data_IF_450900824028
#
_entry.id   IF_450900824028
#
_cell.length_a   1.000
_cell.length_b   1.000
_cell.length_c   1.000
_cell.angle_alpha   90.00
_cell.angle_beta   90.00
_cell.angle_gamma   90.00
#
_symmetry.space_group_name_H-M   'P 1'
#
loop_
_entity.id
_entity.type
_entity.pdbx_description
1 polymer ?
#
# COMPACT_ATOMS: atom_id res chain seq x y z
N UNK A 1 25.18 -11.93 -41.68
CA UNK A 1 23.62 -11.88 -41.60
C UNK A 1 23.68 -11.46 -40.13
N UNK A 2 23.43 -10.08 -39.82
CA UNK A 2 23.21 -9.86 -38.09
C UNK A 2 21.64 -10.09 -37.87
N UNK A 3 21.90 -10.77 -36.63
CA UNK A 3 20.46 -11.01 -36.59
C UNK A 3 19.39 -9.85 -36.27
N UNK A 4 18.41 -9.10 -36.27
CA UNK A 4 17.55 -7.89 -35.76
C UNK A 4 18.04 -8.58 -34.50
N UNK A 5 18.37 -7.08 -33.86
CA UNK A 5 17.75 -6.93 -32.16
C UNK A 5 16.77 -7.31 -31.56
N UNK A 6 16.99 -8.50 -30.95
CA UNK A 6 15.36 -8.64 -30.57
C UNK A 6 14.82 -7.88 -30.15
N UNK A 7 13.21 -7.04 -30.39
CA UNK A 7 12.43 -6.15 -30.03
C UNK A 7 12.21 -6.06 -28.38
N UNK A 8 12.37 -7.31 -28.22
CA UNK A 8 11.83 -7.87 -26.48
C UNK A 8 13.09 -8.04 -25.71
N UNK A 9 14.07 -7.60 -26.24
CA UNK A 9 15.26 -7.96 -25.47
C UNK A 9 15.41 -7.13 -24.10
N UNK A 10 15.21 -6.19 -24.79
CA UNK A 10 14.82 -4.72 -22.98
C UNK A 10 13.86 -4.92 -22.69
N UNK A 11 12.95 -5.39 -22.72
CA UNK A 11 11.65 -6.04 -22.20
C UNK A 11 11.98 -7.10 -21.24
N UNK A 12 12.71 -8.26 -22.05
CA UNK A 12 13.38 -9.65 -20.89
C UNK A 12 14.41 -9.40 -20.38
N UNK A 13 15.05 -8.45 -20.30
CA UNK A 13 16.27 -8.27 -19.22
C UNK A 13 15.59 -7.30 -18.26
N UNK A 14 14.35 -6.46 -18.16
CA UNK A 14 13.44 -6.38 -17.53
C UNK A 14 12.89 -7.02 -16.37
N UNK A 15 12.62 -7.63 -17.04
CA UNK A 15 11.96 -9.40 -16.49
C UNK A 15 12.49 -9.46 -16.03
N UNK A 16 13.89 -9.93 -16.43
CA UNK A 16 14.65 -11.22 -15.60
C UNK A 16 15.79 -10.36 -14.73
N UNK A 17 15.95 -8.83 -13.97
CA UNK A 17 16.06 -7.54 -13.29
C UNK A 17 14.89 -7.95 -11.88
N UNK A 18 13.86 -8.03 -12.53
CA UNK A 18 12.91 -7.75 -11.27
C UNK A 18 11.90 -9.23 -11.28
N UNK A 19 12.58 -10.37 -11.61
CA UNK A 19 11.85 -12.06 -11.22
C UNK A 19 12.39 -12.72 -9.91
N UNK A 20 12.98 -12.09 -9.42
CA UNK A 20 13.85 -11.98 -8.04
C UNK A 20 12.75 -11.95 -6.84
N UNK A 21 11.08 -11.25 -7.12
CA UNK A 21 10.71 -11.20 -6.32
C UNK A 21 9.62 -12.46 -6.47
N UNK A 22 9.22 -12.94 -5.39
CA UNK A 22 8.45 -14.42 -5.21
C UNK A 22 7.06 -14.06 -4.94
N UNK A 23 6.44 -12.84 -4.82
CA UNK A 23 5.48 -12.42 -4.28
C UNK A 23 4.35 -11.91 -5.11
N UNK A 24 4.56 -11.87 -6.52
CA UNK A 24 3.30 -11.68 -7.29
C UNK A 24 2.46 -12.54 -7.53
N UNK A 25 1.31 -12.14 -7.36
CA UNK A 25 -0.21 -13.01 -7.44
C UNK A 25 -1.22 -12.64 -8.87
N UNK A 26 -1.07 -11.55 -9.00
CA UNK A 26 -1.97 -11.40 -10.79
C UNK A 26 -0.96 -11.07 -11.33
N UNK A 27 -1.49 -10.69 -12.43
CA UNK A 27 -1.11 -9.45 -13.84
C UNK A 27 -1.27 -8.14 -13.49
N UNK A 28 -2.33 -8.08 -12.47
CA UNK A 28 -2.68 -6.40 -12.55
C UNK A 28 -1.04 -6.15 -11.34
N UNK A 29 -0.50 -7.18 -10.45
CA UNK A 29 0.48 -6.80 -9.31
C UNK A 29 1.48 -6.38 -10.26
N UNK A 30 1.30 -7.34 -11.52
CA UNK A 30 2.54 -7.10 -12.61
C UNK A 30 2.54 -5.55 -13.16
N UNK A 31 1.01 -5.28 -13.48
CA UNK A 31 1.24 -3.96 -14.40
C UNK A 31 1.21 -2.50 -13.22
N UNK A 32 1.11 -2.70 -11.89
CA UNK A 32 1.34 -1.76 -11.23
C UNK A 32 2.29 -1.18 -10.53
N UNK A 33 3.02 -2.23 -11.22
CA UNK A 33 5.03 -2.23 -10.64
C UNK A 33 5.66 -1.64 -11.79
N UNK A 34 4.99 -2.44 -12.71
CA UNK A 34 5.44 -1.28 -14.26
C UNK A 34 5.09 -0.07 -14.47
N UNK A 35 4.31 0.15 -13.84
CA UNK A 35 3.86 1.68 -14.12
C UNK A 35 3.89 2.69 -12.94
N UNK A 36 4.41 2.02 -12.06
CA UNK A 36 4.83 2.47 -10.62
C UNK A 36 5.94 3.93 -10.80
N UNK A 37 5.52 5.10 -10.27
CA UNK A 37 6.97 6.29 -10.48
C UNK A 37 7.98 5.97 -9.83
N UNK A 38 8.93 6.13 -10.77
CA UNK A 38 10.16 5.56 -9.61
C UNK A 38 10.38 6.42 -8.71
N UNK A 39 11.01 6.17 -7.24
CA UNK A 39 11.30 6.64 -6.01
C UNK A 39 12.11 7.81 -6.56
N UNK A 40 12.17 8.83 -6.11
CA UNK A 40 13.10 9.88 -6.42
C UNK A 40 14.30 9.71 -5.71
N UNK A 41 15.13 9.86 -6.87
CA UNK A 41 16.70 9.78 -6.75
C UNK A 41 17.60 10.79 -5.66
N UNK A 42 18.16 9.87 -4.40
CA UNK A 42 18.52 10.73 -3.41
C UNK A 42 19.84 11.63 -3.57
N UNK A 43 20.63 11.48 -4.88
CA UNK A 43 21.95 12.14 -5.02
C UNK A 43 21.40 13.05 -5.87
N UNK A 44 19.72 13.13 -6.25
CA UNK A 44 19.74 14.44 -7.77
C UNK A 44 20.37 15.64 -7.28
N UNK A 45 20.27 16.26 -5.76
CA UNK A 45 20.85 17.51 -5.54
C UNK A 45 21.89 17.90 -5.06
N UNK A 46 22.85 16.72 -4.93
CA UNK A 46 24.08 16.55 -4.91
C UNK A 46 25.37 17.26 -5.86
N UNK A 47 25.95 18.30 -5.62
CA UNK A 47 27.28 19.00 -6.51
C UNK A 47 28.22 18.04 -6.02
N UNK A 48 28.75 17.26 -7.22
CA UNK A 48 29.75 16.75 -7.37
C UNK A 48 31.25 17.81 -8.18
N UNK A 49 32.72 18.04 -7.12
CA UNK A 49 33.27 18.75 -7.43
C UNK A 49 34.54 18.09 -8.32
N UNK A 50 34.97 16.31 -8.38
CA UNK A 50 35.36 16.14 -9.11
C UNK A 50 36.53 15.53 -7.86
N UNK A 51 36.06 16.09 -6.25
CA UNK A 51 37.57 15.68 -5.58
C UNK A 51 36.70 14.91 -4.94
N UNK A 52 38.10 13.12 -4.57
CA UNK A 52 37.47 12.20 -3.82
C UNK A 52 37.36 12.44 -2.39
N UNK A 53 37.96 13.54 -1.58
CA UNK A 53 38.28 13.59 -0.18
C UNK A 53 36.68 14.43 -0.15
N UNK A 54 36.35 15.31 -0.82
CA UNK A 54 35.41 16.15 -0.16
C UNK A 54 34.38 15.72 -0.69
N UNK A 55 33.62 15.13 -1.87
CA UNK A 55 32.46 14.58 -2.23
C UNK A 55 31.93 13.81 -1.60
N UNK A 56 32.47 12.61 -0.60
CA UNK A 56 31.60 11.75 0.12
C UNK A 56 30.88 12.31 0.75
N UNK A 57 30.98 13.15 1.60
CA UNK A 57 30.96 13.98 2.76
C UNK A 57 28.66 14.23 2.46
N UNK A 58 28.97 14.93 1.10
CA UNK A 58 27.40 15.69 0.58
C UNK A 58 26.39 14.42 0.41
N UNK A 59 27.21 13.31 -0.30
CA UNK A 59 27.00 12.21 -0.83
C UNK A 59 26.31 11.40 0.43
N UNK A 60 27.29 11.06 1.35
CA UNK A 60 26.36 10.47 2.51
C UNK A 60 25.15 11.12 3.31
N UNK A 61 25.81 12.03 2.81
CA UNK A 61 24.81 12.87 4.08
C UNK A 61 22.89 12.74 3.39
N UNK A 62 23.23 13.13 1.95
CA UNK A 62 21.99 13.11 1.39
C UNK A 62 21.72 11.69 0.76
N UNK A 63 22.31 10.29 0.60
CA UNK A 63 22.09 8.99 1.19
C UNK A 63 21.14 8.58 2.66
N UNK A 64 21.73 9.34 3.56
CA UNK A 64 21.24 9.27 5.12
C UNK A 64 20.08 9.78 5.13
N UNK A 65 19.46 10.80 4.45
CA UNK A 65 18.25 11.87 4.65
C UNK A 65 17.32 10.90 3.56
N UNK A 66 17.61 10.62 2.81
CA UNK A 66 16.51 9.88 1.65
C UNK A 66 16.00 8.09 2.22
N UNK A 67 17.00 7.20 3.04
CA UNK A 67 16.79 6.12 3.76
C UNK A 67 15.70 6.63 5.09
N UNK A 68 15.53 7.78 5.57
CA UNK A 68 15.20 8.65 6.99
C UNK A 68 13.71 8.72 6.57
N UNK A 69 13.53 9.31 5.19
CA UNK A 69 12.36 9.82 4.64
C UNK A 69 11.38 8.96 4.37
N UNK A 70 12.10 7.68 3.68
CA UNK A 70 11.78 6.60 3.02
C UNK A 70 10.96 5.73 4.46
N UNK A 71 11.95 5.74 5.45
CA UNK A 71 11.37 4.97 6.30
C UNK A 71 10.05 5.47 7.29
N UNK A 72 9.98 6.70 7.27
CA UNK A 72 8.61 7.38 7.86
C UNK A 72 7.72 7.38 7.40
N UNK A 73 8.05 7.54 5.53
CA UNK A 73 6.80 7.20 4.33
C UNK A 73 5.96 5.89 4.70
N UNK A 74 7.42 4.58 4.76
CA UNK A 74 6.71 3.95 5.29
C UNK A 74 6.03 3.03 6.51
N UNK A 75 6.51 3.86 7.17
CA UNK A 75 6.14 3.92 8.78
C UNK A 75 4.35 4.68 8.61
N UNK A 76 4.48 6.02 8.27
CA UNK A 76 3.03 6.23 7.97
C UNK A 76 2.03 5.75 7.31
N UNK A 77 2.48 5.02 6.13
CA UNK A 77 2.02 3.78 5.04
C UNK A 77 1.62 2.81 5.95
N UNK A 78 2.04 2.08 6.92
CA UNK A 78 2.10 1.68 7.93
C UNK A 78 0.93 1.35 8.88
N UNK A 79 0.85 2.82 9.64
CA UNK A 79 -0.10 3.45 10.88
C UNK A 79 -1.10 3.54 9.93
N UNK A 80 -1.38 3.82 9.13
CA UNK A 80 -2.83 4.30 8.00
C UNK A 80 -3.17 2.98 7.55
N UNK A 81 -2.25 1.86 7.40
CA UNK A 81 -3.09 0.90 7.15
C UNK A 81 -3.29 -0.44 8.22
N UNK A 82 -2.68 0.32 9.54
CA UNK A 82 -2.87 -0.56 10.97
C UNK A 82 -4.06 -0.21 12.06
N UNK A 83 -4.10 1.02 12.09
CA UNK A 83 -4.87 1.85 12.17
C UNK A 83 -6.52 1.90 11.86
N UNK A 84 -7.40 0.93 11.84
CA UNK A 84 -8.42 0.82 12.08
C UNK A 84 -8.76 1.05 13.82
N UNK A 85 -9.04 2.05 14.25
CA UNK A 85 -8.92 2.51 15.82
C UNK A 85 -10.44 1.87 16.63
N UNK A 86 -11.05 2.01 15.29
CA UNK A 86 -12.29 1.09 16.06
C UNK A 86 -13.33 0.17 15.00
N UNK A 87 -12.75 -1.14 15.20
CA UNK A 87 -13.72 -2.31 14.41
C UNK A 87 -14.13 -3.25 15.57
N UNK A 88 -15.14 -3.91 15.19
CA UNK A 88 -15.63 -5.27 15.99
C UNK A 88 -15.89 -6.15 15.09
N UNK A 89 -15.64 -7.03 15.16
CA UNK A 89 -16.16 -8.71 14.37
C UNK A 89 -16.65 -9.57 14.77
N UNK A 90 -17.77 -9.92 14.29
CA UNK A 90 -19.03 -10.70 14.83
C UNK A 90 -18.21 -11.99 13.82
N UNK A 91 -18.06 -13.61 14.56
CA UNK A 91 -18.11 -15.04 13.99
C UNK A 91 -18.31 -15.45 14.19
N UNK A 92 -18.70 -16.32 12.93
CA UNK A 92 -19.85 -17.88 12.98
C UNK A 92 -19.08 -19.24 13.28
N UNK A 93 -19.83 -19.73 13.13
CA UNK A 93 -19.27 -21.37 12.73
C UNK A 93 -19.00 -21.90 11.66
N UNK A 94 -20.24 -21.65 10.77
CA UNK A 94 -20.09 -21.73 9.53
C UNK A 94 -20.40 -20.18 8.77
N UNK A 95 -20.00 -20.48 7.34
CA UNK A 95 -20.40 -19.58 6.44
C UNK A 95 -21.65 -19.16 5.98
N UNK A 96 -22.68 -20.59 6.29
CA UNK A 96 -24.00 -20.55 5.80
C UNK A 96 -24.95 -19.67 7.03
N UNK A 97 -24.72 -20.05 8.12
CA UNK A 97 -24.62 -18.85 9.43
C UNK A 97 -24.73 -17.76 9.24
N UNK A 98 -23.02 -17.11 8.76
CA UNK A 98 -22.65 -15.75 8.67
C UNK A 98 -24.15 -15.39 7.51
N UNK A 99 -24.10 -15.84 6.24
CA UNK A 99 -24.82 -15.18 5.49
C UNK A 99 -26.53 -15.42 5.78
N UNK A 100 -27.02 -16.34 6.69
CA UNK A 100 -28.00 -16.61 7.19
C UNK A 100 -28.23 -15.37 8.21
N UNK A 101 -27.10 -14.70 8.57
CA UNK A 101 -27.07 -13.67 9.63
C UNK A 101 -27.45 -12.32 9.19
N UNK A 102 -26.44 -12.50 8.08
CA UNK A 102 -26.04 -10.82 7.06
C UNK A 102 -27.78 -10.93 6.68
N UNK A 103 -28.49 -11.85 6.00
CA UNK A 103 -29.80 -11.42 5.48
C UNK A 103 -30.58 -11.25 6.28
N UNK A 104 -31.06 -11.99 7.36
CA UNK A 104 -32.01 -11.99 8.28
C UNK A 104 -31.92 -10.23 8.89
N UNK A 105 -30.79 -9.98 8.99
CA UNK A 105 -30.55 -8.23 9.89
C UNK A 105 -30.47 -7.45 8.49
N UNK A 106 -30.90 -7.27 6.74
CA UNK A 106 -30.96 -6.81 6.02
C UNK A 106 -29.55 -5.67 5.96
N UNK A 107 -28.37 -6.62 6.17
CA UNK A 107 -26.91 -5.68 5.93
C UNK A 107 -26.26 -5.84 4.79
N UNK A 108 -26.92 -7.63 4.35
CA UNK A 108 -25.97 -7.89 2.80
C UNK A 108 -26.07 -6.24 1.85
N UNK A 109 -27.09 -5.48 1.80
CA UNK A 109 -26.98 -4.43 0.95
C UNK A 109 -25.82 -3.40 1.67
N UNK A 110 -25.15 -3.28 2.25
CA UNK A 110 -24.07 -2.72 2.85
C UNK A 110 -22.50 -3.57 2.86
N UNK A 111 -22.74 -4.70 2.56
CA UNK A 111 -21.10 -5.32 2.68
C UNK A 111 -21.56 -7.08 3.48
N UNK A 112 -20.39 -7.26 3.35
CA UNK A 112 -20.66 -9.34 3.43
C UNK A 112 -19.75 -9.37 5.14
N UNK A 113 -18.40 -8.42 4.36
CA UNK A 113 -17.36 -8.34 5.45
C UNK A 113 -16.57 -7.19 6.07
N UNK A 114 -16.69 -6.06 5.61
CA UNK A 114 -16.10 -5.07 6.24
C UNK A 114 -17.47 -3.95 5.98
N UNK A 115 -17.82 -4.08 6.96
CA UNK A 115 -19.28 -2.49 7.18
C UNK A 115 -19.00 -1.48 8.11
N UNK A 116 -19.57 -0.66 7.18
CA UNK A 116 -19.67 0.87 7.51
C UNK A 116 -20.39 0.90 8.86
N UNK A 117 -20.03 1.51 10.04
CA UNK A 117 -20.83 0.89 11.41
C UNK A 117 -21.71 1.96 11.33
N UNK A 118 -22.06 3.14 10.76
CA UNK A 118 -23.42 4.14 10.85
C UNK A 118 -23.94 3.47 10.58
N UNK A 119 -23.86 3.26 9.13
CA UNK A 119 -24.76 2.75 8.42
C UNK A 119 -25.57 1.39 8.61
N UNK A 120 -24.54 0.47 9.33
CA UNK A 120 -25.26 -0.60 10.48
C UNK A 120 -26.03 -0.39 11.38
N UNK A 121 -25.84 0.76 11.85
CA UNK A 121 -26.63 1.21 13.33
C UNK A 121 -27.84 1.72 12.83
N UNK A 122 -27.89 2.60 11.71
CA UNK A 122 -29.31 2.79 11.14
C UNK A 122 -29.90 1.37 10.33
N UNK A 123 -29.18 0.63 9.80
CA UNK A 123 -30.26 -0.48 9.16
C UNK A 123 -30.99 -1.40 10.45
N UNK A 124 -29.91 -1.47 12.19
CA UNK A 124 -30.48 -2.50 12.86
C UNK A 124 -31.03 -1.47 14.09
N UNK A 125 -31.44 -0.09 13.50
CA UNK A 125 -32.45 0.50 14.04
C UNK A 125 -31.78 1.18 15.89
N UNK A 126 -30.49 1.04 15.44
CA UNK A 126 -29.41 1.38 16.84
C UNK A 126 -29.12 2.91 16.82
N UNK A 127 -29.63 3.75 17.72
CA UNK A 127 -29.40 4.74 17.99
C UNK A 127 -27.74 5.81 18.57
N UNK A 128 -26.91 5.94 17.31
CA UNK A 128 -25.60 6.36 17.91
C UNK A 128 -25.67 7.86 18.60
N UNK A 129 -24.26 7.89 19.26
CA UNK A 129 -24.38 8.92 20.21
C UNK A 129 -23.92 10.04 19.17
N UNK A 130 -24.16 11.39 19.29
CA UNK A 130 -24.27 12.65 17.94
C UNK A 130 -22.60 12.67 17.75
N UNK A 131 -21.79 12.74 16.78
CA UNK A 131 -20.13 13.04 16.46
C UNK A 131 -19.95 13.60 17.59
N UNK A 132 -19.14 13.35 18.63
CA UNK A 132 -18.31 14.17 19.33
C UNK A 132 -17.32 15.09 18.18
N UNK A 133 -17.35 16.12 17.76
CA UNK A 133 -15.81 16.76 17.14
C UNK A 133 -14.49 16.67 17.34
N UNK A 134 -14.64 15.94 18.69
CA UNK A 134 -13.14 15.79 19.43
C UNK A 134 -12.35 15.01 19.16
N UNK A 135 -12.60 14.10 18.73
CA UNK A 135 -11.81 12.91 18.20
C UNK A 135 -11.53 12.58 16.92
N UNK A 136 -10.71 13.75 16.42
CA UNK A 136 -9.87 13.50 14.82
C UNK A 136 -8.64 13.19 15.70
N UNK A 137 -8.12 12.16 16.45
CA UNK A 137 -6.57 11.57 16.29
C UNK A 137 -5.92 11.56 15.11
#
# INVERSE_FOLDING_TARGET
>A
MTSPEDPNAALLAQLKMSSSVSGMKSNDDVLALLTAEPDPDPLAGVEYTGDEEDDPRPELGALHRGFRERTALELERMQLATESEYWFCVCFKSQDDKDAFLAAAGLVVIGDKYLDGYATAELLGVTMPEPDDTERG
#
